data_IF_818903104968
#
_entry.id   IF_818903104968
#
_cell.length_a   1.000
_cell.length_b   1.000
_cell.length_c   1.000
_cell.angle_alpha   90.00
_cell.angle_beta   90.00
_cell.angle_gamma   90.00
#
_symmetry.space_group_name_H-M   'P 1'
#
loop_
_entity.id
_entity.type
_entity.pdbx_description
1 polymer ?
#
# COMPACT_ATOMS: atom_id res chain seq x y z
N UNK A 1 -42.52 -28.22 -14.12
CA UNK A 1 -41.40 -28.10 -14.32
C UNK A 1 -40.27 -26.98 -14.00
N UNK A 2 -41.13 -25.61 -13.12
CA UNK A 2 -40.58 -24.37 -12.78
C UNK A 2 -39.81 -24.69 -11.28
N UNK A 3 -39.95 -25.38 -10.61
CA UNK A 3 -39.28 -25.20 -9.31
C UNK A 3 -37.60 -25.81 -9.37
N UNK A 4 -37.39 -26.60 -10.43
CA UNK A 4 -35.95 -26.78 -10.73
C UNK A 4 -34.83 -25.67 -11.30
N UNK A 5 -35.53 -24.72 -11.80
CA UNK A 5 -35.00 -23.92 -12.04
C UNK A 5 -34.73 -22.48 -10.84
N UNK A 6 -35.76 -22.52 -9.66
CA UNK A 6 -35.68 -21.92 -8.96
C UNK A 6 -34.85 -22.73 -7.73
N UNK A 7 -34.66 -24.05 -7.29
CA UNK A 7 -33.45 -24.52 -6.98
C UNK A 7 -32.26 -23.86 -7.14
N UNK A 8 -32.39 -23.98 -8.71
CA UNK A 8 -30.64 -23.82 -9.43
C UNK A 8 -30.22 -22.73 -9.05
N UNK A 9 -31.38 -21.79 -9.47
CA UNK A 9 -31.12 -20.18 -8.64
C UNK A 9 -30.45 -20.22 -7.75
N UNK A 10 -31.01 -20.82 -6.75
CA UNK A 10 -30.59 -20.61 -5.44
C UNK A 10 -29.46 -21.66 -4.91
N UNK A 11 -29.35 -22.39 -5.21
CA UNK A 11 -27.81 -22.71 -5.32
C UNK A 11 -26.90 -22.17 -6.20
N UNK A 12 -26.92 -21.42 -6.95
CA UNK A 12 -25.91 -20.59 -7.67
C UNK A 12 -25.80 -19.52 -7.60
N UNK A 13 -26.77 -18.70 -6.07
CA UNK A 13 -26.62 -17.73 -5.36
C UNK A 13 -25.41 -18.26 -4.53
N UNK A 14 -25.99 -19.56 -3.47
CA UNK A 14 -25.81 -19.92 -2.17
C UNK A 14 -23.33 -20.33 -2.81
N UNK A 15 -23.46 -20.86 -3.89
CA UNK A 15 -22.23 -21.51 -4.56
C UNK A 15 -21.54 -19.81 -4.47
N UNK A 16 -21.86 -18.87 -5.35
CA UNK A 16 -21.56 -17.93 -5.94
C UNK A 16 -21.24 -16.78 -4.54
N UNK A 17 -22.24 -16.83 -3.03
CA UNK A 17 -21.83 -16.37 -2.16
C UNK A 17 -20.78 -16.61 -1.34
N UNK A 18 -20.30 -18.09 -1.15
CA UNK A 18 -19.75 -18.67 -0.41
C UNK A 18 -18.24 -18.47 -0.91
N UNK A 19 -18.08 -18.37 -2.37
CA UNK A 19 -16.82 -18.14 -3.24
C UNK A 19 -16.59 -16.79 -2.98
N UNK A 20 -17.27 -15.81 -3.12
CA UNK A 20 -17.13 -14.62 -2.65
C UNK A 20 -16.47 -13.82 -1.39
N UNK A 21 -17.27 -15.15 -0.52
CA UNK A 21 -16.96 -14.77 1.15
C UNK A 21 -15.35 -15.32 1.14
N UNK A 22 -15.13 -16.06 0.38
CA UNK A 22 -13.80 -17.03 0.46
C UNK A 22 -12.56 -16.02 -0.10
N UNK A 23 -13.14 -15.30 -1.11
CA UNK A 23 -11.75 -14.51 -1.85
C UNK A 23 -11.80 -13.22 -0.68
N UNK A 24 -12.61 -12.97 -0.67
CA UNK A 24 -12.63 -11.77 0.76
C UNK A 24 -11.60 -11.95 2.20
N UNK A 25 -12.31 -13.12 2.74
CA UNK A 25 -11.04 -13.69 3.53
C UNK A 25 -10.00 -13.85 3.58
N UNK A 26 -9.64 -14.51 1.76
CA UNK A 26 -8.34 -14.08 1.27
C UNK A 26 -7.79 -13.08 0.88
N UNK A 27 -8.49 -12.28 0.38
CA UNK A 27 -7.70 -10.46 0.33
C UNK A 27 -7.39 -10.31 1.36
N UNK A 28 -8.43 -10.49 2.63
CA UNK A 28 -7.96 -9.99 4.02
C UNK A 28 -6.50 -10.71 4.17
N UNK A 29 -6.15 -12.39 4.67
CA UNK A 29 -4.83 -13.00 4.37
C UNK A 29 -3.76 -12.22 4.23
N UNK A 30 -4.27 -12.66 2.65
CA UNK A 30 -2.77 -11.44 1.78
C UNK A 30 -2.96 -10.00 2.24
N UNK A 31 -3.65 -9.60 2.38
CA UNK A 31 -3.54 -7.69 3.46
C UNK A 31 -2.68 -7.92 4.59
N UNK A 32 -3.13 -8.99 5.28
CA UNK A 32 -2.18 -8.89 6.48
C UNK A 32 -1.23 -9.48 6.43
N UNK A 33 -0.81 -10.83 5.90
CA UNK A 33 0.70 -10.90 5.30
C UNK A 33 1.44 -9.93 4.61
N UNK A 34 0.93 -9.27 4.14
CA UNK A 34 2.01 -7.97 3.70
C UNK A 34 2.13 -6.85 4.66
N UNK A 35 1.27 -6.33 5.48
CA UNK A 35 1.58 -5.50 6.88
C UNK A 35 2.38 -6.11 7.47
N UNK A 36 2.33 -7.51 7.90
CA UNK A 36 2.86 -8.38 8.63
C UNK A 36 4.12 -8.95 8.15
N UNK A 37 4.62 -8.77 7.26
CA UNK A 37 5.53 -8.77 5.99
C UNK A 37 6.55 -7.59 5.77
N UNK A 38 6.11 -6.47 6.14
CA UNK A 38 6.61 -4.89 6.05
C UNK A 38 6.44 -4.96 7.38
N UNK A 39 6.25 -5.16 8.45
CA UNK A 39 6.71 -4.50 9.95
C UNK A 39 7.29 -6.20 9.91
N UNK A 40 7.34 -7.26 10.35
CA UNK A 40 8.63 -7.86 10.62
C UNK A 40 9.88 -8.10 9.50
N UNK A 41 9.61 -7.46 8.52
CA UNK A 41 10.90 -7.38 7.52
C UNK A 41 10.84 -5.87 6.74
N UNK A 42 10.93 -4.56 7.17
CA UNK A 42 10.54 -3.61 6.96
C UNK A 42 11.95 -3.56 5.75
N UNK A 43 11.18 -3.60 4.34
CA UNK A 43 12.01 -3.86 3.25
C UNK A 43 12.09 -2.25 3.11
N UNK A 44 13.40 -1.80 2.89
CA UNK A 44 13.40 -0.46 2.88
C UNK A 44 13.38 -0.11 1.89
N UNK A 45 12.48 0.85 1.54
CA UNK A 45 11.88 1.28 -0.15
C UNK A 45 13.24 1.07 -0.97
N UNK A 46 13.47 0.02 -1.29
CA UNK A 46 14.14 0.25 -2.80
C UNK A 46 13.29 1.04 -3.85
N UNK A 47 13.42 2.31 -3.92
CA UNK A 47 13.53 3.32 -4.34
C UNK A 47 12.87 2.80 -5.91
N UNK A 48 12.09 2.12 -6.28
CA UNK A 48 11.46 1.95 -7.49
C UNK A 48 11.44 3.29 -8.12
N UNK A 49 12.36 4.28 -8.95
CA UNK A 49 12.60 5.49 -9.61
C UNK A 49 11.20 5.27 -10.28
N UNK A 50 10.43 6.05 -10.39
CA UNK A 50 9.42 6.18 -10.92
C UNK A 50 10.19 6.80 -12.55
N UNK A 51 10.00 6.19 -13.51
CA UNK A 51 11.07 7.19 -14.87
C UNK A 51 10.74 8.23 -14.90
N UNK A 52 11.16 9.07 -14.66
CA UNK A 52 10.95 10.62 -14.80
C UNK A 52 10.29 10.69 -16.78
N UNK A 53 9.06 11.25 -16.82
CA UNK A 53 8.81 11.46 -18.21
C UNK A 53 9.57 12.72 -17.96
N UNK A 54 10.20 12.91 -19.02
CA UNK A 54 10.94 14.66 -19.01
C UNK A 54 9.81 15.49 -19.26
N UNK A 55 10.17 16.82 -18.10
CA UNK A 55 9.81 18.04 -18.80
C UNK A 55 10.37 19.03 -17.28
N UNK A 56 11.74 18.99 -17.51
CA UNK A 56 12.52 20.31 -16.80
C UNK A 56 11.65 21.02 -15.38
N UNK A 57 12.08 20.32 -14.30
CA UNK A 57 12.25 21.04 -13.34
C UNK A 57 13.69 20.93 -12.64
N UNK A 58 14.11 22.63 -12.67
CA UNK A 58 15.40 22.76 -12.58
C UNK A 58 16.18 21.91 -11.27
N UNK A 59 17.27 20.80 -11.32
CA UNK A 59 18.02 20.40 -10.08
C UNK A 59 18.48 21.10 -9.11
N UNK A 60 18.36 22.00 -9.33
CA UNK A 60 18.91 23.09 -8.15
C UNK A 60 17.40 23.42 -7.06
N UNK A 61 16.44 23.34 -7.27
CA UNK A 61 15.13 22.88 -6.70
C UNK A 61 15.42 22.53 -5.77
N UNK A 62 15.65 20.80 -6.20
CA UNK A 62 15.10 19.52 -5.30
C UNK A 62 16.61 19.65 -4.14
N UNK A 63 17.76 20.14 -5.08
CA UNK A 63 19.04 20.00 -4.08
C UNK A 63 18.82 21.13 -3.28
N UNK A 64 18.37 22.26 -3.56
CA UNK A 64 17.55 23.77 -1.91
C UNK A 64 17.02 23.00 -1.22
N UNK A 65 15.53 21.98 -1.60
CA UNK A 65 14.65 21.15 -0.80
C UNK A 65 15.50 20.71 -0.10
N UNK A 66 16.22 19.59 -0.27
CA UNK A 66 17.26 18.51 0.25
C UNK A 66 18.01 19.20 1.48
N UNK A 67 18.48 20.06 0.87
CA UNK A 67 19.17 21.06 1.91
C UNK A 67 18.48 21.74 3.03
N UNK A 68 17.33 22.03 2.59
CA UNK A 68 17.18 22.85 3.34
C UNK A 68 16.16 21.53 4.72
N UNK A 69 15.37 20.59 4.42
CA UNK A 69 15.05 19.66 5.02
C UNK A 69 15.95 19.02 5.74
N UNK A 70 17.13 18.68 5.18
CA UNK A 70 18.40 18.03 5.98
C UNK A 70 19.01 19.17 6.80
N UNK A 71 18.91 20.63 6.77
CA UNK A 71 19.38 21.29 7.66
C UNK A 71 18.55 21.55 9.12
N UNK A 72 16.90 21.89 8.68
CA UNK A 72 16.10 21.53 9.55
C UNK A 72 15.68 20.66 10.40
N UNK A 73 15.83 19.54 10.01
CA UNK A 73 16.06 17.85 10.77
C UNK A 73 17.08 18.14 12.11
N UNK A 74 18.35 18.60 11.57
CA UNK A 74 19.27 19.05 12.38
C UNK A 74 19.43 19.49 13.33
N UNK A 75 19.00 20.87 13.15
CA UNK A 75 18.29 21.89 14.13
C UNK A 75 17.29 21.36 14.88
N UNK A 76 16.39 20.70 14.71
CA UNK A 76 15.43 19.98 15.52
C UNK A 76 15.75 18.74 16.48
N UNK A 77 16.92 18.31 16.13
CA UNK A 77 17.88 17.51 16.58
C UNK A 77 18.33 17.85 17.60
N UNK A 78 18.92 18.79 17.12
CA UNK A 78 20.58 19.75 18.16
C UNK A 78 19.26 20.66 19.82
N UNK A 79 18.72 20.98 18.69
CA UNK A 79 17.36 21.71 20.02
C UNK A 79 16.63 20.54 20.88
N UNK A 80 16.63 19.64 20.68
CA UNK A 80 15.57 18.45 21.12
C UNK A 80 17.20 17.57 21.76
N UNK A 81 17.97 17.67 21.62
CA UNK A 81 19.21 16.74 23.09
C UNK A 81 20.27 18.04 23.88
N UNK A 82 19.21 18.95 23.85
CA UNK A 82 19.79 20.70 24.69
C UNK A 82 19.12 20.56 25.93
N UNK A 83 17.63 20.17 25.71
CA UNK A 83 16.48 20.17 26.97
C UNK A 83 16.92 18.60 28.04
#
# INVERSE_FOLDING_TARGET
MNGLLEDGVGLMVLGMGFVFLFLVVLIFATGYMSRLLNYLFPEVPVVVASKPASKNLSSSGVDAQMTAVITAAVHQHRNSKKS
#
